data_IF_499580839268
#
_entry.id   IF_499580839268
#
_cell.length_a   1.000
_cell.length_b   1.000
_cell.length_c   1.000
_cell.angle_alpha   90.00
_cell.angle_beta   90.00
_cell.angle_gamma   90.00
#
_symmetry.space_group_name_H-M   'P 1'
#
loop_
_entity.id
_entity.type
_entity.pdbx_description
1 polymer ?
#
# COMPACT_ATOMS: atom_id res chain seq x y z
N UNK A 1 -12.70 1.24 10.61
CA UNK A 1 -11.72 1.90 10.45
C UNK A 1 -10.59 1.59 11.92
N UNK A 2 -9.74 0.94 11.03
CA UNK A 2 -8.73 0.16 12.02
C UNK A 2 -7.85 1.51 12.91
N UNK A 3 -7.87 2.47 12.61
CA UNK A 3 -7.42 3.58 13.76
C UNK A 3 -8.18 3.89 14.81
N UNK A 4 -9.94 3.77 14.12
CA UNK A 4 -10.67 3.77 15.63
C UNK A 4 -10.54 2.88 16.46
N UNK A 5 -10.96 1.72 16.26
CA UNK A 5 -10.41 0.18 17.23
C UNK A 5 -9.25 0.49 17.46
N UNK A 6 -7.91 0.90 17.26
CA UNK A 6 -6.64 1.14 18.09
C UNK A 6 -6.54 1.79 19.22
N UNK A 7 -7.60 3.44 18.89
CA UNK A 7 -7.95 4.33 20.02
C UNK A 7 -8.53 3.65 21.09
N UNK A 8 -10.00 2.78 20.39
CA UNK A 8 -10.92 2.37 21.79
C UNK A 8 -9.96 1.30 22.27
N UNK A 9 -8.82 0.71 21.85
CA UNK A 9 -8.36 -0.09 22.78
C UNK A 9 -6.86 0.19 23.47
N UNK A 10 -7.17 1.64 23.46
CA UNK A 10 -6.26 1.99 24.71
C UNK A 10 -4.92 2.86 23.76
N UNK A 11 -4.75 2.95 22.59
CA UNK A 11 -4.01 3.32 21.79
C UNK A 11 -3.61 4.41 21.21
N UNK A 12 -2.56 5.30 21.19
CA UNK A 12 -2.59 7.04 21.04
C UNK A 12 -3.70 7.73 19.87
N UNK A 13 -4.36 8.88 19.92
CA UNK A 13 -4.78 9.41 18.83
C UNK A 13 -4.10 9.57 17.76
N UNK A 14 -4.38 9.72 16.35
CA UNK A 14 -3.49 10.40 15.47
C UNK A 14 -4.23 11.11 14.63
N UNK A 15 -4.00 12.36 14.67
CA UNK A 15 -5.22 13.63 13.37
C UNK A 15 -4.91 13.10 12.29
N UNK A 16 -6.23 13.23 11.87
CA UNK A 16 -6.50 12.92 10.36
C UNK A 16 -5.98 13.35 9.10
N UNK A 17 -5.48 14.75 9.64
CA UNK A 17 -4.66 15.05 8.85
C UNK A 17 -3.24 14.33 8.26
N UNK A 18 -2.98 14.04 9.69
CA UNK A 18 -1.74 13.41 9.66
C UNK A 18 -1.62 11.81 8.74
N UNK A 19 -2.72 11.33 9.36
CA UNK A 19 -3.15 10.23 8.51
C UNK A 19 -3.10 10.23 7.10
N UNK A 20 -4.16 11.35 6.76
CA UNK A 20 -3.87 11.60 5.33
C UNK A 20 -2.80 11.95 4.06
N UNK A 21 -2.13 12.63 4.93
CA UNK A 21 -0.42 13.23 4.72
C UNK A 21 -0.14 11.85 4.54
N UNK A 22 0.26 11.24 5.36
CA UNK A 22 1.05 9.57 5.59
C UNK A 22 1.06 8.48 4.21
N UNK A 23 -0.58 8.54 3.93
CA UNK A 23 -0.86 7.66 2.45
C UNK A 23 -0.35 8.04 1.51
N UNK A 24 -0.41 9.63 1.14
CA UNK A 24 -0.07 9.83 -0.11
C UNK A 24 1.70 10.38 -0.47
N UNK A 25 2.33 10.62 0.53
CA UNK A 25 3.78 10.54 1.13
C UNK A 25 4.06 9.01 0.83
N UNK A 26 3.36 7.98 1.62
CA UNK A 26 3.91 6.96 1.59
C UNK A 26 3.88 6.39 0.00
N UNK A 27 2.90 6.55 -1.10
CA UNK A 27 2.69 6.39 -2.04
C UNK A 27 3.91 6.89 -3.08
N UNK A 28 3.95 8.32 -2.86
CA UNK A 28 5.17 8.52 -3.90
C UNK A 28 6.47 7.79 -3.33
N UNK A 29 6.59 7.89 -2.15
CA UNK A 29 7.99 7.29 -1.72
C UNK A 29 7.96 6.24 -2.82
N UNK A 30 6.88 5.39 -2.58
CA UNK A 30 7.11 4.10 -2.99
C UNK A 30 7.65 3.87 -4.97
N UNK A 31 6.77 4.88 -5.53
CA UNK A 31 6.79 5.02 -6.44
C UNK A 31 8.32 5.63 -7.29
N UNK A 32 8.97 6.42 -5.89
CA UNK A 32 10.59 6.56 -6.18
C UNK A 32 11.55 5.71 -6.05
N UNK A 33 11.67 4.95 -5.11
CA UNK A 33 12.01 3.28 -4.56
C UNK A 33 12.42 2.36 -5.62
N UNK A 34 11.03 1.70 -6.23
CA UNK A 34 10.45 0.77 -6.72
C UNK A 34 11.82 0.81 -8.11
N UNK A 35 12.62 1.59 -9.07
CA UNK A 35 13.22 1.18 -9.70
C UNK A 35 14.68 1.34 -9.00
N UNK A 36 15.15 1.52 -7.62
CA UNK A 36 16.01 1.13 -6.87
C UNK A 36 16.60 0.07 -6.09
N UNK A 37 15.02 -0.84 -6.62
CA UNK A 37 15.45 -2.21 -5.78
C UNK A 37 15.50 -3.08 -6.79
N UNK A 38 15.93 -4.48 -6.75
CA UNK A 38 16.04 -5.38 -7.19
C UNK A 38 14.44 -5.82 -7.20
N UNK A 39 14.05 -6.29 -6.21
CA UNK A 39 12.80 -6.83 -6.33
C UNK A 39 11.54 -5.56 -5.17
N UNK A 40 10.49 -5.97 -5.50
CA UNK A 40 9.15 -5.17 -4.63
C UNK A 40 8.07 -6.29 -4.88
N UNK A 41 7.07 -6.05 -3.96
CA UNK A 41 5.98 -7.24 -3.35
C UNK A 41 5.07 -6.07 -3.34
N UNK A 42 3.81 -5.91 -3.86
CA UNK A 42 2.73 -5.05 -3.97
C UNK A 42 1.52 -6.22 -3.23
N UNK A 43 0.91 -5.57 -2.16
CA UNK A 43 0.17 -6.22 -1.62
C UNK A 43 -1.28 -5.02 -1.62
N UNK A 44 -2.55 -5.56 -1.31
CA UNK A 44 -3.47 -5.10 -1.29
C UNK A 44 -4.54 -5.14 0.22
N UNK A 45 -4.76 -4.70 0.91
CA UNK A 45 -4.99 -4.25 2.03
C UNK A 45 -6.05 -3.41 2.35
N UNK A 46 -6.73 -3.19 1.53
CA UNK A 46 -7.71 -2.26 1.49
C UNK A 46 -9.40 -3.05 2.44
N UNK A 47 -9.65 -4.12 2.00
CA UNK A 47 -10.56 -4.69 2.88
C UNK A 47 -10.01 -4.77 4.50
N UNK A 48 -11.29 -4.32 5.39
CA UNK A 48 -10.83 -4.71 6.58
C UNK A 48 -11.27 -5.81 7.16
N UNK A 49 -10.24 -6.39 8.32
CA UNK A 49 -10.41 -7.65 8.74
C UNK A 49 -10.11 -8.71 7.40
N UNK A 50 -9.41 -8.49 6.47
CA UNK A 50 -9.19 -9.76 5.24
C UNK A 50 -7.56 -9.79 5.43
N UNK A 51 -7.08 -10.98 5.05
CA UNK A 51 -5.44 -10.85 4.89
C UNK A 51 -5.32 -10.50 3.81
N UNK A 52 -4.15 -9.69 3.85
CA UNK A 52 -3.88 -8.69 2.61
C UNK A 52 -3.25 -9.81 1.82
N UNK A 53 -3.68 -9.31 0.27
CA UNK A 53 -3.62 -10.08 -0.86
C UNK A 53 -2.96 -9.96 -1.86
N UNK A 54 -1.66 -10.56 -2.48
CA UNK A 54 -0.51 -10.21 -3.34
C UNK A 54 -1.00 -9.71 -4.11
N UNK A 55 -0.44 -8.96 -4.83
CA UNK A 55 -0.86 -8.22 -5.85
C UNK A 55 -0.32 -8.66 -7.52
N UNK A 56 0.86 -8.21 -6.98
CA UNK A 56 2.00 -7.92 -8.27
C UNK A 56 3.44 -8.07 -7.75
N UNK A 57 4.83 -9.00 -8.51
CA UNK A 57 5.61 -8.53 -8.49
C UNK A 57 6.41 -7.87 -9.36
N UNK A 58 7.62 -7.08 -8.73
CA UNK A 58 8.44 -5.67 -9.83
C UNK A 58 10.02 -6.43 -9.65
N UNK A 59 10.78 -6.32 -10.51
CA UNK A 59 11.96 -6.09 -10.96
C UNK A 59 12.44 -4.85 -11.19
N UNK A 60 13.69 -4.23 -10.31
CA UNK A 60 14.30 -3.36 -11.24
C UNK A 60 12.56 -2.09 -12.00
N UNK A 61 11.73 -1.72 -11.00
CA UNK A 61 10.64 -1.13 -11.15
C UNK A 61 9.32 -1.27 -11.71
N UNK A 62 10.09 -2.81 -12.61
CA UNK A 62 8.83 -3.41 -14.01
C UNK A 62 8.18 -4.43 -13.38
N UNK A 63 6.79 -4.16 -13.90
CA UNK A 63 6.20 -5.44 -13.47
C UNK A 63 6.62 -6.94 -13.71
N UNK A 64 6.70 -8.17 -13.43
CA UNK A 64 7.01 -9.21 -13.84
C UNK A 64 5.72 -10.10 -13.60
N UNK A 65 5.10 -10.41 -12.56
CA UNK A 65 4.02 -11.25 -12.70
C UNK A 65 2.86 -10.59 -11.42
N UNK A 66 1.91 -10.87 -12.21
CA UNK A 66 0.37 -10.26 -11.31
C UNK A 66 0.12 -11.69 -10.78
N UNK A 67 -0.70 -11.69 -9.78
CA UNK A 67 -1.24 -12.48 -9.56
C UNK A 67 -2.95 -12.51 -8.56
N UNK A 68 -3.07 -11.73 -8.79
CA UNK A 68 -4.59 -11.18 -8.93
C UNK A 68 -5.59 -10.84 -10.28
N UNK A 69 -6.01 -11.17 -10.25
CA UNK A 69 -7.32 -10.81 -11.48
C UNK A 69 -6.95 -9.35 -12.01
N UNK A 70 -7.03 -8.62 -11.40
CA UNK A 70 -7.43 -7.41 -11.17
C UNK A 70 -6.65 -6.36 -10.50
N UNK A 71 -5.88 -5.58 -10.67
CA UNK A 71 -4.88 -4.56 -10.18
C UNK A 71 -5.99 -3.33 -9.75
N UNK A 72 -6.26 -3.20 -7.93
CA UNK A 72 -6.99 -1.97 -7.49
C UNK A 72 -6.25 -0.32 -8.38
N UNK A 73 -7.36 -0.08 -8.33
CA UNK A 73 -7.24 1.23 -8.76
C UNK A 73 -5.68 2.69 -7.85
N UNK A 74 -6.29 2.30 -6.59
CA UNK A 74 -4.97 2.78 -6.39
C UNK A 74 -3.54 2.46 -6.84
N UNK A 75 -3.47 0.84 -6.63
CA UNK A 75 -2.27 0.29 -7.00
C UNK A 75 -2.10 0.63 -8.63
N UNK A 76 -2.58 1.35 -9.52
CA UNK A 76 -2.13 1.24 -10.84
C UNK A 76 -1.32 2.33 -10.91
N UNK A 77 -1.10 3.80 -10.46
CA UNK A 77 0.19 4.77 -10.61
C UNK A 77 1.09 4.98 -10.13
N UNK A 78 1.51 3.01 -9.24
CA UNK A 78 2.36 2.41 -9.08
C UNK A 78 3.16 2.04 -9.84
N UNK A 79 1.94 1.16 -10.75
CA UNK A 79 2.81 0.67 -11.98
C UNK A 79 2.96 1.66 -13.23
N UNK A 80 2.61 2.68 -13.62
CA UNK A 80 3.27 3.81 -14.29
C UNK A 80 4.50 3.92 -14.53
#
# INVERSE_FOLDING_TARGET
MRITNRVINGGHEVPISKIISRYYKSKTNATLILPLVDRAYLYDNSIENETPRLICRMVDGTLIKQYSDTIPEWAKDLLK
#
